data_IF_142420068393
#
_entry.id   IF_142420068393
#
_cell.length_a   1.000
_cell.length_b   1.000
_cell.length_c   1.000
_cell.angle_alpha   90.00
_cell.angle_beta   90.00
_cell.angle_gamma   90.00
#
_symmetry.space_group_name_H-M   'P 1'
#
loop_
_entity.id
_entity.type
_entity.pdbx_description
1 polymer ?
#
# COMPACT_ATOMS: atom_id res chain seq x y z
N UNK A 1 -20.53 29.19 7.56
CA UNK A 1 -21.34 28.49 8.93
C UNK A 1 -21.41 26.89 8.14
N UNK A 2 -21.42 26.30 6.70
CA UNK A 2 -22.21 25.05 6.71
C UNK A 2 -21.00 24.18 6.04
N UNK A 3 -19.68 24.72 6.04
CA UNK A 3 -18.63 23.70 5.52
C UNK A 3 -17.95 22.73 6.66
N UNK A 4 -18.05 23.03 7.62
CA UNK A 4 -17.34 22.21 8.73
C UNK A 4 -17.97 20.77 9.27
N UNK A 5 -19.12 21.01 8.49
CA UNK A 5 -20.28 19.28 9.24
C UNK A 5 -19.92 18.50 8.05
N UNK A 6 -19.66 18.39 7.14
CA UNK A 6 -19.81 17.17 5.85
C UNK A 6 -18.51 17.05 5.86
N UNK A 7 -17.19 17.72 6.38
CA UNK A 7 -15.81 16.56 6.34
C UNK A 7 -15.67 15.99 7.69
N UNK A 8 -16.84 16.42 8.90
CA UNK A 8 -16.59 15.75 10.20
C UNK A 8 -17.47 14.92 10.03
N UNK A 9 -18.16 14.56 9.17
CA UNK A 9 -19.17 12.89 8.90
C UNK A 9 -18.08 12.27 8.14
N UNK A 10 -17.52 12.77 6.93
CA UNK A 10 -16.81 11.87 6.36
C UNK A 10 -15.52 11.23 6.71
N UNK A 11 -15.07 12.19 7.66
CA UNK A 11 -13.21 11.74 8.75
C UNK A 11 -14.20 10.19 9.45
N UNK A 12 -15.20 10.68 10.47
CA UNK A 12 -16.11 9.93 10.98
C UNK A 12 -16.27 8.45 10.69
N UNK A 13 -17.05 8.70 9.51
CA UNK A 13 -17.08 7.58 8.43
C UNK A 13 -16.10 6.86 8.03
N UNK A 14 -15.24 7.02 7.49
CA UNK A 14 -14.18 6.60 6.94
C UNK A 14 -12.82 5.63 8.29
N UNK A 15 -13.00 6.38 9.37
CA UNK A 15 -12.86 5.40 10.64
C UNK A 15 -13.26 4.04 10.78
N UNK A 16 -14.60 3.85 10.38
CA UNK A 16 -15.43 2.72 10.65
C UNK A 16 -16.01 2.10 9.56
N UNK A 17 -14.97 2.38 8.33
CA UNK A 17 -14.86 0.73 7.45
C UNK A 17 -13.90 -0.23 8.24
N UNK A 18 -14.17 -1.32 8.09
CA UNK A 18 -14.08 -2.27 8.37
C UNK A 18 -12.70 -2.84 8.34
N UNK A 19 -11.55 -2.46 8.80
CA UNK A 19 -10.54 -2.83 8.22
C UNK A 19 -10.26 -4.24 7.75
N UNK A 20 -10.55 -4.44 6.00
CA UNK A 20 -10.71 -5.37 5.29
C UNK A 20 -9.20 -5.13 4.91
N UNK A 21 -8.39 -6.51 4.39
CA UNK A 21 -7.39 -6.78 3.81
C UNK A 21 -7.98 -7.10 2.26
N UNK A 22 -7.62 -6.17 1.87
CA UNK A 22 -8.17 -6.56 -0.03
C UNK A 22 -7.12 -7.72 -0.81
N UNK A 23 -5.84 -7.30 -0.67
CA UNK A 23 -5.05 -8.49 -1.17
C UNK A 23 -3.92 -8.31 -0.67
N UNK A 24 -3.11 -9.05 -0.78
CA UNK A 24 -1.54 -9.36 -0.22
C UNK A 24 -0.41 -9.99 -1.59
N UNK A 25 0.70 -8.66 -1.13
CA UNK A 25 1.35 -8.95 -2.44
C UNK A 25 2.94 -9.56 -1.28
N UNK A 26 3.56 -10.22 -1.51
CA UNK A 26 4.93 -10.41 -1.01
C UNK A 26 6.12 -10.89 -2.24
N UNK A 27 7.36 -9.38 -1.87
CA UNK A 27 7.58 -8.88 -3.08
C UNK A 27 9.06 -9.46 -2.67
N UNK A 28 10.15 -10.41 -3.14
CA UNK A 28 10.78 -9.92 -3.24
C UNK A 28 12.04 -8.87 -3.16
N UNK A 29 13.01 -8.97 -2.60
CA UNK A 29 13.89 -7.94 -2.26
C UNK A 29 14.63 -7.46 -3.72
N UNK A 30 14.67 -8.10 -5.06
CA UNK A 30 14.78 -8.26 -6.56
C UNK A 30 13.48 -7.60 -6.81
N UNK A 31 12.29 -7.54 -5.94
CA UNK A 31 11.24 -6.43 -7.00
C UNK A 31 10.21 -7.35 -7.67
N UNK A 32 10.89 -8.50 -7.51
CA UNK A 32 10.07 -10.02 -7.84
C UNK A 32 8.68 -10.20 -7.18
N UNK A 33 7.34 -10.46 -7.66
CA UNK A 33 6.89 -10.99 -6.86
C UNK A 33 6.81 -12.26 -6.37
N UNK A 34 6.57 -12.79 -5.80
CA UNK A 34 6.78 -13.67 -4.64
C UNK A 34 5.43 -14.89 -4.27
N UNK A 35 4.51 -14.19 -4.03
CA UNK A 35 2.91 -14.62 -3.71
C UNK A 35 2.04 -13.31 -3.77
N UNK A 36 0.89 -13.34 -4.48
CA UNK A 36 0.10 -12.90 -4.34
C UNK A 36 -1.50 -13.60 -4.20
N UNK A 37 -2.09 -13.20 -2.75
CA UNK A 37 -3.59 -13.44 -2.26
C UNK A 37 -4.45 -12.25 -2.72
N UNK A 38 -5.96 -12.59 -3.43
CA UNK A 38 -6.75 -11.48 -3.34
C UNK A 38 -7.82 -12.44 -2.23
N UNK A 39 -8.29 -11.42 -1.58
CA UNK A 39 -9.37 -11.50 -0.58
C UNK A 39 -10.64 -11.00 -0.53
N UNK A 40 -10.66 -9.92 -1.56
CA UNK A 40 -11.77 -8.96 -2.20
C UNK A 40 -13.00 -9.74 -3.60
N UNK A 41 -13.79 -9.87 -3.41
CA UNK A 41 -14.60 -9.77 -4.49
C UNK A 41 -14.88 -8.89 -5.27
N UNK A 42 -14.04 -7.83 -4.81
CA UNK A 42 -14.31 -6.66 -5.93
C UNK A 42 -12.73 -6.39 -6.63
N UNK A 43 -12.44 -6.50 -8.11
CA UNK A 43 -11.19 -6.18 -9.33
C UNK A 43 -10.52 -6.91 -8.85
N UNK A 44 -10.18 -8.32 -9.40
CA UNK A 44 -9.24 -9.72 -9.39
C UNK A 44 -8.07 -8.86 -10.48
N UNK A 45 -6.74 -8.68 -10.41
CA UNK A 45 -6.14 -8.22 -10.98
C UNK A 45 -5.21 -8.87 -11.79
N UNK A 46 -5.40 -8.92 -13.21
CA UNK A 46 -4.71 -9.96 -13.96
C UNK A 46 -3.04 -10.30 -13.04
N UNK A 47 -2.63 -11.40 -13.84
CA UNK A 47 -1.08 -11.56 -13.24
C UNK A 47 -0.43 -10.65 -13.73
N UNK A 48 0.05 -10.33 -14.45
CA UNK A 48 0.69 -9.37 -15.43
C UNK A 48 0.61 -7.74 -14.87
N UNK A 49 -0.63 -7.68 -14.36
CA UNK A 49 -0.96 -6.65 -13.68
C UNK A 49 -0.74 -6.03 -12.23
N UNK A 50 -0.86 -7.47 -11.82
CA UNK A 50 0.07 -7.77 -10.28
C UNK A 50 1.14 -7.46 -10.15
N UNK A 51 1.99 -8.32 -11.46
CA UNK A 51 3.64 -8.54 -11.80
C UNK A 51 4.05 -6.76 -11.69
N UNK A 52 3.11 -5.70 -12.15
CA UNK A 52 3.50 -4.45 -12.59
C UNK A 52 3.19 -3.61 -11.42
N UNK A 53 2.37 -3.68 -10.35
CA UNK A 53 1.84 -3.28 -9.00
C UNK A 53 2.98 -3.36 -8.09
N UNK A 54 3.60 -4.81 -8.65
CA UNK A 54 4.78 -4.89 -7.82
C UNK A 54 6.19 -4.35 -7.80
N UNK A 55 6.23 -4.26 -9.02
CA UNK A 55 7.26 -3.49 -9.79
C UNK A 55 7.72 -2.22 -9.37
N UNK A 56 6.25 -1.31 -9.49
CA UNK A 56 6.19 -0.14 -9.68
C UNK A 56 6.26 0.10 -8.26
N UNK A 57 5.58 -0.92 -7.21
CA UNK A 57 5.88 -0.39 -5.36
C UNK A 57 7.07 -0.40 -5.28
N UNK A 58 7.91 -1.27 -5.75
CA UNK A 58 9.41 -1.93 -5.31
C UNK A 58 10.12 -0.62 -5.57
N UNK A 59 10.25 0.31 -6.90
CA UNK A 59 10.68 1.08 -7.47
C UNK A 59 10.18 2.49 -6.61
N UNK A 60 9.15 2.73 -6.27
CA UNK A 60 8.54 4.02 -5.97
C UNK A 60 8.89 4.02 -4.11
N UNK A 61 9.16 2.59 -3.76
CA UNK A 61 9.99 2.21 -2.49
C UNK A 61 11.56 3.42 -2.64
N UNK A 62 11.93 2.38 -3.34
CA UNK A 62 13.17 3.13 -3.59
C UNK A 62 13.92 4.12 -3.86
N UNK A 63 12.78 4.65 -4.45
CA UNK A 63 13.08 6.87 -4.92
C UNK A 63 12.30 7.45 -3.78
N UNK A 64 11.65 6.97 -2.58
CA UNK A 64 11.42 7.27 -1.73
C UNK A 64 12.65 7.32 -0.46
N UNK A 65 13.43 6.44 -0.43
CA UNK A 65 14.21 6.47 0.09
C UNK A 65 15.46 7.33 -0.22
N UNK A 66 15.71 7.89 -1.33
CA UNK A 66 16.81 8.68 -1.96
C UNK A 66 15.92 10.27 -1.97
N UNK A 67 15.11 10.36 -2.17
CA UNK A 67 14.06 11.36 -1.93
C UNK A 67 14.38 12.17 -0.21
N UNK A 68 14.12 11.07 0.67
CA UNK A 68 14.12 11.65 2.11
C UNK A 68 14.38 12.59 2.19
N UNK A 69 14.46 13.63 2.91
CA UNK A 69 15.47 14.47 3.78
C UNK A 69 16.19 13.88 4.84
N UNK A 70 15.61 13.14 5.56
CA UNK A 70 16.07 12.27 6.72
C UNK A 70 16.68 11.41 6.44
N UNK A 71 17.96 11.05 6.75
CA UNK A 71 19.04 10.07 6.70
C UNK A 71 18.67 8.76 7.81
N UNK A 72 18.46 7.37 6.73
CA UNK A 72 18.00 6.33 7.55
C UNK A 72 16.41 6.56 7.34
N UNK A 73 15.76 6.79 6.63
CA UNK A 73 14.28 6.27 6.04
C UNK A 73 14.50 4.99 5.12
N UNK A 74 13.40 3.98 5.94
CA UNK A 74 13.33 2.74 5.22
C UNK A 74 12.28 2.47 3.98
N UNK A 75 12.01 3.78 3.83
CA UNK A 75 11.15 4.02 2.75
C UNK A 75 9.67 4.14 2.30
N UNK A 76 8.78 3.73 1.56
CA UNK A 76 7.38 4.09 2.37
C UNK A 76 6.74 2.96 3.23
N UNK A 77 6.06 3.08 4.23
CA UNK A 77 5.42 2.36 4.92
C UNK A 77 4.13 2.26 5.15
N UNK A 78 3.49 3.67 4.71
CA UNK A 78 1.72 3.66 4.34
C UNK A 78 1.51 4.41 2.87
N UNK A 79 1.06 4.19 1.83
CA UNK A 79 -0.11 4.75 1.00
C UNK A 79 -1.42 4.71 1.11
N UNK A 80 -1.63 5.75 1.48
CA UNK A 80 -3.47 6.61 1.67
C UNK A 80 -3.90 6.81 0.39
N UNK A 81 -4.72 5.81 -0.13
CA UNK A 81 -6.07 6.82 -1.58
C UNK A 81 -7.63 6.77 -0.68
N UNK A 82 -7.71 7.58 -1.68
CA UNK A 82 -9.46 8.09 -1.12
C UNK A 82 -10.17 6.19 -1.22
N UNK A 83 -10.06 5.31 -1.37
CA UNK A 83 -10.78 4.15 -2.16
C UNK A 83 -10.04 3.01 -1.41
N UNK A 84 -8.41 3.13 -1.11
CA UNK A 84 -7.69 2.01 -0.46
C UNK A 84 -6.80 2.32 0.18
N UNK A 85 -6.37 1.58 1.13
CA UNK A 85 -4.47 2.25 1.86
C UNK A 85 -3.83 1.24 1.57
N UNK A 86 -2.50 1.36 1.02
CA UNK A 86 -1.72 0.24 0.99
C UNK A 86 -0.48 0.40 2.16
N UNK A 87 -0.40 -0.31 2.95
CA UNK A 87 0.57 -0.59 3.99
C UNK A 87 1.48 -1.66 3.51
N UNK A 88 2.90 -1.31 3.59
CA UNK A 88 4.05 -2.15 3.49
C UNK A 88 5.31 -1.89 4.88
N UNK A 89 5.32 -3.14 4.70
CA UNK A 89 6.33 -4.25 5.70
C UNK A 89 7.36 -4.26 5.43
N UNK A 90 8.55 -4.08 5.46
CA UNK A 90 9.50 -4.47 5.33
C UNK A 90 10.43 -4.79 6.37
N UNK A 91 10.59 -6.97 5.91
CA UNK A 91 11.38 -7.47 6.71
C UNK A 91 12.87 -7.72 6.68
N UNK A 92 13.45 -7.69 8.11
CA UNK A 92 15.00 -7.60 7.96
C UNK A 92 15.98 -8.46 7.10
N UNK A 93 15.23 -9.81 6.44
CA UNK A 93 15.72 -10.31 5.57
C UNK A 93 15.36 -9.64 4.45
N UNK A 94 14.68 -8.49 3.90
CA UNK A 94 14.50 -8.02 2.73
C UNK A 94 13.38 -8.11 1.49
N UNK A 95 12.73 -8.98 2.35
CA UNK A 95 11.20 -8.93 1.84
C UNK A 95 10.04 -8.08 2.04
N UNK A 96 9.51 -7.53 1.17
CA UNK A 96 8.32 -6.36 1.26
C UNK A 96 7.16 -7.04 1.56
N UNK A 97 6.29 -7.47 2.38
CA UNK A 97 5.03 -7.26 2.28
C UNK A 97 3.94 -6.22 1.94
N UNK A 98 2.69 -6.16 1.09
CA UNK A 98 2.25 -5.50 0.73
C UNK A 98 0.75 -5.98 1.10
N UNK A 99 0.27 -5.42 2.02
CA UNK A 99 -1.54 -5.66 1.83
C UNK A 99 -2.49 -4.22 2.24
#
# INVERSE_FOLDING_TARGET
>A
MKFSIVYGFQILAKAFGMAAIYSLYIINKSGGLIYYKDYGSAGRMDTNDTLRVASLWHSMHAISQQLSPVSGCSGIELLQADTFDLHCFQSLTGFDMLC
#
